data_IF_846407317317
#
_entry.id   IF_846407317317
#
_cell.length_a   1.000
_cell.length_b   1.000
_cell.length_c   1.000
_cell.angle_alpha   90.00
_cell.angle_beta   90.00
_cell.angle_gamma   90.00
#
_symmetry.space_group_name_H-M   'P 1'
#
loop_
_entity.id
_entity.type
_entity.pdbx_description
1 polymer ?
#
# COMPACT_ATOMS: atom_id res chain seq x y z
N UNK A 1 -0.50 34.52 5.36
CA UNK A 1 -1.51 33.70 4.55
C UNK A 1 -0.74 33.04 3.49
N UNK A 2 -0.33 34.33 2.28
CA UNK A 2 -0.11 33.77 1.06
C UNK A 2 1.51 33.11 0.94
N UNK A 3 2.36 33.59 1.76
CA UNK A 3 3.56 33.04 1.94
C UNK A 3 3.41 31.66 2.48
N UNK A 4 2.56 31.30 3.46
CA UNK A 4 2.06 29.45 3.66
C UNK A 4 1.59 29.06 2.74
N UNK A 5 1.01 29.39 1.83
CA UNK A 5 0.50 28.76 0.13
C UNK A 5 1.56 28.81 -0.66
N UNK A 6 2.27 29.62 -0.70
CA UNK A 6 3.24 29.68 -2.01
C UNK A 6 4.45 28.55 -1.24
N UNK A 7 4.93 28.74 0.03
CA UNK A 7 5.77 27.62 0.72
C UNK A 7 5.00 25.82 0.67
N UNK A 8 3.49 26.19 1.14
CA UNK A 8 2.87 24.67 0.59
C UNK A 8 2.98 24.04 -0.80
N UNK A 9 2.98 24.82 -2.15
CA UNK A 9 3.06 24.78 -2.99
C UNK A 9 4.27 24.20 -3.47
N UNK A 10 5.57 24.35 -3.29
CA UNK A 10 6.69 24.65 -3.45
C UNK A 10 6.76 23.44 -2.24
N UNK A 11 6.42 22.91 -1.36
CA UNK A 11 6.75 21.60 -0.82
C UNK A 11 5.84 20.30 -2.02
N UNK A 12 4.88 20.54 -2.21
CA UNK A 12 4.28 20.03 -2.83
C UNK A 12 5.09 19.46 -4.11
N UNK A 13 5.39 20.46 -4.81
CA UNK A 13 6.35 20.19 -5.98
C UNK A 13 7.62 19.61 -5.83
N UNK A 14 7.78 19.75 -4.58
CA UNK A 14 9.26 19.33 -3.99
C UNK A 14 8.90 17.00 -3.95
N UNK A 15 7.96 16.97 -3.37
CA UNK A 15 7.41 15.96 -3.18
C UNK A 15 7.45 15.35 -4.08
N UNK A 16 6.17 15.25 -5.29
CA UNK A 16 6.43 14.97 -6.90
C UNK A 16 7.50 14.76 -7.68
N UNK A 17 8.42 15.49 -7.15
CA UNK A 17 9.96 15.13 -7.61
C UNK A 17 10.22 14.19 -7.47
N UNK A 18 10.40 14.33 -6.05
CA UNK A 18 11.36 13.05 -5.51
C UNK A 18 10.19 11.88 -5.19
N UNK A 19 8.77 11.80 -5.41
CA UNK A 19 8.52 11.02 -5.70
C UNK A 19 8.55 10.11 -7.02
N UNK A 20 8.61 11.12 -8.24
CA UNK A 20 9.05 10.64 -9.30
C UNK A 20 10.14 9.43 -9.25
N UNK A 21 11.31 10.24 -8.99
CA UNK A 21 12.59 9.54 -8.92
C UNK A 21 12.70 8.26 -7.96
N UNK A 22 11.82 8.58 -6.97
CA UNK A 22 11.78 7.03 -5.78
C UNK A 22 10.80 5.82 -6.53
N UNK A 23 9.70 6.41 -7.71
CA UNK A 23 9.55 5.45 -8.50
C UNK A 23 10.08 4.28 -9.10
N UNK A 24 10.59 4.93 -10.10
CA UNK A 24 12.38 4.66 -10.98
C UNK A 24 13.21 3.70 -10.10
N UNK A 25 13.78 4.56 -8.92
CA UNK A 25 14.54 3.20 -7.89
C UNK A 25 13.98 2.29 -7.65
N UNK A 26 12.63 2.28 -7.18
CA UNK A 26 11.69 1.38 -6.85
C UNK A 26 11.60 0.22 -7.81
N UNK A 27 10.96 0.77 -9.33
CA UNK A 27 11.19 0.14 -9.97
C UNK A 27 11.86 -1.13 -10.40
N UNK A 28 13.14 -0.55 -10.20
CA UNK A 28 14.40 -0.64 -11.05
C UNK A 28 15.06 -1.69 -9.68
N UNK A 29 14.50 -1.87 -8.86
CA UNK A 29 15.04 -2.75 -7.07
C UNK A 29 14.19 -3.58 -7.54
N UNK A 30 12.67 -3.32 -7.81
CA UNK A 30 11.99 -4.67 -7.80
C UNK A 30 12.15 -5.53 -9.11
N UNK A 31 12.48 -5.29 -10.02
CA UNK A 31 13.16 -6.03 -11.10
C UNK A 31 14.15 -7.16 -10.75
N UNK A 32 15.46 -5.92 -10.14
CA UNK A 32 16.27 -7.14 -9.68
C UNK A 32 15.75 -7.96 -8.94
N UNK A 33 14.78 -7.42 -7.99
CA UNK A 33 14.52 -8.73 -6.63
C UNK A 33 13.99 -9.81 -7.58
N UNK A 34 13.19 -9.57 -8.24
CA UNK A 34 12.22 -10.58 -9.15
C UNK A 34 13.25 -11.71 -9.70
N UNK A 35 14.21 -11.09 -10.58
CA UNK A 35 15.34 -11.96 -11.21
C UNK A 35 15.88 -13.03 -9.75
N UNK A 36 16.01 -12.31 -8.51
CA UNK A 36 17.22 -12.69 -8.08
C UNK A 36 16.32 -14.01 -7.19
N UNK A 37 14.61 -13.83 -6.78
CA UNK A 37 14.20 -14.82 -6.52
C UNK A 37 13.78 -15.77 -7.37
N UNK A 38 13.57 -15.71 -8.51
CA UNK A 38 13.56 -16.72 -9.50
C UNK A 38 14.65 -17.34 -9.84
N UNK A 39 16.47 -17.03 -9.08
CA UNK A 39 17.18 -17.98 -9.10
C UNK A 39 17.45 -18.97 -8.05
N UNK A 40 16.32 -18.56 -6.84
CA UNK A 40 16.28 -19.21 -5.56
C UNK A 40 15.31 -20.48 -5.71
N UNK A 41 16.20 -21.56 -5.70
CA UNK A 41 15.43 -22.56 -5.17
C UNK A 41 14.83 -23.20 -4.46
N UNK A 42 13.24 -23.38 -4.62
CA UNK A 42 12.39 -23.11 -3.07
C UNK A 42 12.75 -24.53 -1.86
N UNK A 43 14.30 -24.79 -2.12
CA UNK A 43 14.69 -25.69 -0.29
C UNK A 43 14.23 -25.08 0.60
N UNK A 44 14.30 -25.73 1.84
CA UNK A 44 14.28 -25.52 3.24
C UNK A 44 15.03 -24.58 3.53
N UNK A 45 16.37 -24.30 2.85
CA UNK A 45 17.33 -23.23 3.42
C UNK A 45 17.51 -21.87 2.28
N UNK A 46 16.91 -20.93 2.65
CA UNK A 46 17.00 -20.13 1.43
C UNK A 46 17.95 -19.31 1.93
N UNK A 47 19.40 -18.73 0.61
CA UNK A 47 20.67 -18.64 1.01
C UNK A 47 20.38 -16.68 1.78
N UNK A 48 21.77 -16.32 2.46
CA UNK A 48 21.99 -15.43 2.87
C UNK A 48 23.48 -14.98 2.65
N UNK A 49 23.28 -13.78 2.10
CA UNK A 49 24.20 -13.02 1.85
C UNK A 49 25.13 -11.70 2.78
N UNK A 50 26.10 -11.89 2.85
CA UNK A 50 26.70 -10.74 3.90
C UNK A 50 27.73 -10.15 2.93
N UNK A 51 27.60 -8.66 3.21
CA UNK A 51 28.04 -7.76 2.31
C UNK A 51 29.17 -6.91 3.16
N UNK A 52 30.55 -7.41 3.73
CA UNK A 52 31.23 -6.70 4.56
C UNK A 52 31.54 -5.38 3.79
N UNK A 53 31.88 -5.27 2.76
CA UNK A 53 32.05 -3.63 2.04
C UNK A 53 30.78 -3.03 1.74
N UNK A 54 29.99 -3.05 2.47
CA UNK A 54 28.58 -2.39 2.92
C UNK A 54 28.15 -2.25 4.02
N UNK A 55 28.82 -2.57 4.70
CA UNK A 55 28.16 -3.12 6.16
C UNK A 55 26.69 -3.71 6.40
N UNK A 56 25.91 -4.76 5.13
CA UNK A 56 25.35 -4.71 4.80
C UNK A 56 24.81 -6.54 4.88
N UNK A 57 23.58 -6.78 5.40
CA UNK A 57 23.17 -8.65 4.91
C UNK A 57 21.81 -8.66 3.91
N UNK A 58 21.70 -9.51 3.28
CA UNK A 58 20.86 -10.24 2.43
C UNK A 58 20.40 -11.48 2.58
N UNK A 59 18.85 -11.20 3.48
CA UNK A 59 18.09 -12.73 2.97
C UNK A 59 17.11 -12.89 2.60
N UNK A 60 17.09 -14.10 1.87
CA UNK A 60 15.44 -14.57 1.58
C UNK A 60 14.50 -15.09 2.57
N UNK A 61 13.44 -14.60 2.58
CA UNK A 61 12.48 -15.24 3.61
C UNK A 61 10.97 -15.63 3.14
N UNK A 62 10.16 -16.75 3.50
CA UNK A 62 8.91 -17.14 3.23
C UNK A 62 8.26 -16.16 4.31
N UNK A 63 7.03 -15.25 3.71
CA UNK A 63 6.40 -14.14 4.65
C UNK A 63 5.26 -14.53 3.78
N UNK A 64 4.09 -15.15 4.83
CA UNK A 64 2.80 -15.40 4.80
C UNK A 64 2.04 -14.16 4.18
N UNK A 65 1.28 -14.10 3.20
CA UNK A 65 0.62 -12.83 2.52
C UNK A 65 -0.59 -13.49 2.84
N UNK A 66 -1.01 -12.98 4.23
CA UNK A 66 -3.18 -12.98 4.58
C UNK A 66 -3.75 -12.62 3.31
N UNK A 67 -4.75 -12.63 3.18
CA UNK A 67 -6.38 -11.76 2.49
C UNK A 67 -7.04 -10.74 3.07
N UNK A 68 -6.84 -9.66 2.73
CA UNK A 68 -7.20 -8.15 3.37
C UNK A 68 -8.30 -8.86 4.02
N UNK A 69 -8.73 -7.88 4.94
CA UNK A 69 -9.96 -8.26 5.43
C UNK A 69 -11.21 -7.04 4.46
N UNK A 70 -10.90 -7.72 3.44
CA UNK A 70 -12.27 -6.98 3.13
C UNK A 70 -13.50 -7.10 2.66
N UNK A 71 -14.81 -6.03 2.38
CA UNK A 71 -16.24 -6.18 2.53
C UNK A 71 -16.95 -7.49 2.02
N UNK A 72 -15.59 -7.99 0.75
CA UNK A 72 -16.01 -9.47 -0.38
C UNK A 72 -15.84 -10.47 0.64
N UNK A 73 -14.38 -10.57 1.67
CA UNK A 73 -14.16 -11.36 2.75
C UNK A 73 -15.18 -11.65 3.80
N UNK A 74 -15.68 -10.31 4.23
CA UNK A 74 -16.46 -9.95 5.68
C UNK A 74 -18.16 -11.09 4.76
N UNK A 75 -18.28 -10.55 3.80
CA UNK A 75 -19.46 -11.01 3.07
C UNK A 75 -19.57 -12.60 2.58
N UNK A 76 -18.38 -13.31 2.15
CA UNK A 76 -18.54 -14.36 2.27
C UNK A 76 -18.45 -14.89 3.67
N UNK A 77 -17.94 -14.72 4.43
CA UNK A 77 -17.07 -15.56 6.17
C UNK A 77 -18.65 -15.04 7.36
N UNK A 78 -19.15 -14.09 6.84
CA UNK A 78 -21.14 -13.70 7.22
C UNK A 78 -21.95 -14.78 6.67
N UNK A 79 -21.96 -14.62 5.31
CA UNK A 79 -22.86 -15.76 4.62
C UNK A 79 -22.72 -17.39 5.21
N UNK A 80 -21.55 -17.73 5.47
CA UNK A 80 -20.97 -19.29 5.51
C UNK A 80 -21.50 -19.16 7.01
N UNK A 81 -20.94 -18.34 8.20
CA UNK A 81 -21.55 -18.20 9.51
C UNK A 81 -23.28 -17.96 9.54
N UNK A 82 -23.68 -17.22 8.87
CA UNK A 82 -25.27 -17.08 9.19
C UNK A 82 -26.38 -18.04 8.20
N UNK A 83 -25.50 -18.62 6.97
CA UNK A 83 -25.99 -19.36 6.08
C UNK A 83 -26.89 -18.78 5.57
N UNK A 84 -26.87 -17.43 5.11
CA UNK A 84 -27.69 -16.49 4.33
C UNK A 84 -26.88 -15.44 4.13
N UNK A 85 -26.75 -15.64 2.57
CA UNK A 85 -26.34 -13.76 1.86
C UNK A 85 -27.26 -12.68 2.36
N UNK A 86 -28.00 -12.72 2.57
CA UNK A 86 -28.91 -11.47 3.07
C UNK A 86 -29.14 -11.17 3.98
N UNK A 87 -28.91 -11.69 5.20
CA UNK A 87 -28.40 -11.27 6.66
C UNK A 87 -26.79 -11.02 6.63
N UNK A 88 -26.41 -11.71 5.95
CA UNK A 88 -24.79 -10.96 5.56
C UNK A 88 -24.39 -9.66 5.05
N UNK A 89 -25.76 -9.37 3.90
CA UNK A 89 -25.52 -7.97 3.37
C UNK A 89 -25.85 -6.91 4.31
N UNK A 90 -27.40 -7.34 5.05
CA UNK A 90 -27.74 -6.19 5.97
C UNK A 90 -26.67 -5.89 7.26
N UNK A 91 -26.03 -6.94 7.73
CA UNK A 91 -25.13 -6.71 8.37
C UNK A 91 -24.24 -5.64 8.38
N UNK A 92 -23.53 -5.80 6.75
CA UNK A 92 -22.47 -4.89 6.51
C UNK A 92 -22.82 -3.37 6.65
N UNK A 93 -24.26 -3.65 6.40
CA UNK A 93 -24.54 -2.28 5.86
C UNK A 93 -24.81 -1.83 7.48
N UNK A 94 -25.35 -2.11 8.27
CA UNK A 94 -25.42 -1.56 9.61
C UNK A 94 -24.28 -1.42 9.61
N UNK A 95 -22.87 -2.17 9.85
CA UNK A 95 -21.42 -1.79 10.07
C UNK A 95 -21.08 -0.48 9.46
N UNK A 96 -21.63 -0.56 8.19
CA UNK A 96 -21.43 1.08 7.71
C UNK A 96 -21.79 1.69 8.12
N UNK A 97 -23.29 1.84 8.58
CA UNK A 97 -24.26 2.67 9.13
C UNK A 97 -23.47 3.24 10.73
N UNK A 98 -22.89 2.56 11.18
CA UNK A 98 -21.95 3.13 12.86
C UNK A 98 -21.24 3.58 12.83
N UNK A 99 -20.48 3.16 11.37
CA UNK A 99 -18.92 4.06 11.70
C UNK A 99 -18.89 5.08 11.77
N UNK A 100 -18.36 6.14 12.57
CA UNK A 100 -18.09 7.62 12.83
C UNK A 100 -16.93 7.89 11.33
N UNK A 101 -18.39 9.04 11.05
CA UNK A 101 -17.93 10.08 10.19
C UNK A 101 -17.46 11.25 10.41
N UNK A 102 -15.97 11.66 10.80
CA UNK A 102 -15.71 12.61 10.55
C UNK A 102 -15.12 13.25 9.52
N UNK A 103 -15.80 15.15 9.22
CA UNK A 103 -15.78 15.87 8.30
C UNK A 103 -14.52 16.82 8.84
N UNK A 104 -13.08 16.57 7.88
CA UNK A 104 -12.11 16.79 8.47
C UNK A 104 -11.65 17.86 7.48
N UNK A 105 -11.58 19.46 7.39
CA UNK A 105 -11.27 20.48 6.29
C UNK A 105 -9.66 20.02 6.15
N UNK A 106 -9.14 19.75 4.54
CA UNK A 106 -7.97 19.25 3.73
C UNK A 106 -8.26 20.47 2.78
N UNK A 107 -6.17 20.81 2.74
CA UNK A 107 -5.78 21.60 1.45
C UNK A 107 -5.51 20.25 0.49
N UNK A 108 -6.87 20.98 -1.00
CA UNK A 108 -6.40 19.77 -1.99
C UNK A 108 -5.56 21.19 -3.32
N UNK A 109 -4.75 20.76 -3.69
CA UNK A 109 -4.40 21.09 -5.08
C UNK A 109 -5.44 21.11 -6.52
N UNK A 110 -5.55 22.63 -7.02
CA UNK A 110 -6.03 22.33 -8.08
C UNK A 110 -5.12 22.58 -9.12
N UNK A 111 -5.75 22.14 -10.19
CA UNK A 111 -5.06 22.74 -11.87
C UNK A 111 -6.73 23.71 -12.29
N UNK A 112 -6.19 25.07 -12.68
CA UNK A 112 -6.64 25.49 -13.68
C UNK A 112 -6.21 25.38 -15.01
N UNK A 113 -7.66 24.18 -15.98
CA UNK A 113 -7.25 24.25 -17.13
C UNK A 113 -7.00 25.92 -18.08
N UNK A 114 -6.42 26.06 -18.84
CA UNK A 114 -5.84 27.08 -19.59
C UNK A 114 -7.23 26.62 -20.76
N UNK A 115 -7.73 27.88 -21.36
CA UNK A 115 -8.90 27.92 -21.88
C UNK A 115 -8.43 27.88 -23.26
#
# INVERSE_FOLDING_TARGET
>A
METNIVQWIQYDNKIKEYNEKLKSLRDERDKISKTMIQQVSDNEQLPVYNLTNLNTSLEFQKTNVYENYTNKFYKDCFSEFLDSEEKAEELIKFMKQKRKVEQKINIKRGYIADL
#
